data_IF_859484354797
#
_entry.id   IF_859484354797
#
_cell.length_a   1.000
_cell.length_b   1.000
_cell.length_c   1.000
_cell.angle_alpha   90.00
_cell.angle_beta   90.00
_cell.angle_gamma   90.00
#
_symmetry.space_group_name_H-M   'P 1'
#
loop_
_entity.id
_entity.type
_entity.pdbx_description
1 polymer ?
#
# COMPACT_ATOMS: atom_id res chain seq x y z
N UNK A 1 9.95 -6.01 2.85
CA UNK A 1 8.56 -5.80 3.92
C UNK A 1 7.68 -4.73 2.43
N UNK A 2 6.48 -4.61 3.00
CA UNK A 2 5.51 -4.12 2.14
C UNK A 2 5.82 -2.58 2.34
N UNK A 3 5.29 -1.29 1.91
CA UNK A 3 5.23 0.16 1.55
C UNK A 3 4.54 0.81 0.50
N UNK A 4 4.71 1.93 0.34
CA UNK A 4 4.51 2.84 -0.84
C UNK A 4 5.39 3.46 -1.18
N UNK A 5 5.62 3.39 -2.39
CA UNK A 5 6.37 4.22 -3.36
C UNK A 5 6.26 6.16 -3.11
N UNK A 6 7.62 6.41 -3.68
CA UNK A 6 7.10 8.20 -3.18
C UNK A 6 6.52 9.25 -3.85
N UNK A 7 5.78 8.96 -4.07
CA UNK A 7 4.33 9.37 -4.93
C UNK A 7 3.32 8.67 -4.60
N UNK A 8 2.98 8.12 -3.50
CA UNK A 8 1.86 7.26 -2.94
C UNK A 8 0.83 6.28 -4.38
N UNK A 9 1.73 6.13 -5.22
CA UNK A 9 0.79 5.80 -6.26
C UNK A 9 1.31 4.01 -6.41
N UNK A 10 1.76 2.96 -5.80
CA UNK A 10 1.74 1.98 -5.59
C UNK A 10 2.18 1.27 -4.54
N UNK A 11 1.40 0.29 -3.97
CA UNK A 11 2.05 -0.39 -2.86
C UNK A 11 2.87 -1.09 -3.35
N UNK A 12 4.15 -1.06 -2.39
CA UNK A 12 5.74 -2.06 -2.97
C UNK A 12 5.73 -2.97 -2.48
N UNK A 13 6.56 -4.04 -2.72
CA UNK A 13 7.00 -5.25 -1.84
C UNK A 13 8.86 -4.81 -1.76
N UNK A 14 9.36 -4.75 -1.39
CA UNK A 14 11.12 -4.53 -1.09
C UNK A 14 11.28 -3.54 -1.91
N UNK A 15 10.56 -2.19 -2.38
CA UNK A 15 10.99 -1.26 -3.35
C UNK A 15 10.54 -1.44 -4.37
N UNK A 16 9.77 -2.59 -5.46
CA UNK A 16 9.41 -3.28 -6.45
C UNK A 16 7.86 -2.82 -6.32
N UNK A 17 7.23 -2.24 -7.27
CA UNK A 17 6.05 -2.06 -7.42
C UNK A 17 5.27 -3.43 -7.10
N UNK A 18 4.06 -3.05 -6.60
CA UNK A 18 3.21 -4.20 -6.67
C UNK A 18 1.22 -4.51 -6.77
N UNK A 19 1.17 -3.62 -6.24
CA UNK A 19 -0.24 -3.29 -6.39
C UNK A 19 -0.07 -1.50 -6.64
N UNK A 20 -1.15 -0.84 -8.31
CA UNK A 20 -0.81 0.00 -8.07
C UNK A 20 -2.55 0.35 -7.36
N UNK A 21 -2.30 1.66 -7.16
CA UNK A 21 -3.90 2.53 -6.70
C UNK A 21 -4.03 3.63 -7.84
N UNK A 22 -5.10 3.58 -8.13
CA UNK A 22 -6.35 4.92 -8.28
C UNK A 22 -6.23 5.78 -7.32
N UNK A 23 -6.18 7.19 -8.65
CA UNK A 23 -6.15 8.35 -7.63
C UNK A 23 -7.13 8.78 -6.48
N UNK A 24 -8.22 7.92 -6.35
CA UNK A 24 -9.35 7.82 -5.24
C UNK A 24 -8.98 7.08 -4.01
N UNK A 25 -7.88 6.41 -4.26
CA UNK A 25 -7.15 5.31 -3.22
C UNK A 25 -5.53 5.86 -2.66
N UNK A 26 -5.21 6.74 -3.36
CA UNK A 26 -3.75 7.58 -2.75
C UNK A 26 -4.03 7.97 -1.36
N UNK A 27 -2.69 7.83 -0.93
CA UNK A 27 -2.97 8.10 0.66
C UNK A 27 -2.63 9.44 0.72
N UNK A 28 -3.32 10.23 1.73
CA UNK A 28 -2.65 11.47 2.47
C UNK A 28 -1.88 10.62 3.86
N UNK A 29 -2.44 9.52 4.64
CA UNK A 29 -1.56 8.60 5.56
C UNK A 29 -1.58 7.47 4.96
N UNK A 30 -0.96 7.07 5.99
CA UNK A 30 -0.51 5.58 5.88
C UNK A 30 0.06 4.80 6.95
N UNK A 31 -0.11 3.75 7.01
CA UNK A 31 0.54 2.75 8.44
C UNK A 31 0.57 1.48 7.63
N UNK A 32 2.50 0.98 7.77
CA UNK A 32 2.74 -0.10 7.43
C UNK A 32 2.80 -1.43 8.57
N UNK A 33 2.59 -2.17 8.99
CA UNK A 33 3.28 -3.49 9.84
C UNK A 33 3.20 -4.86 9.36
N UNK A 34 4.02 -5.21 9.80
CA UNK A 34 4.22 -6.96 8.75
C UNK A 34 3.32 -7.06 7.47
N UNK A 35 2.44 -7.60 7.32
CA UNK A 35 1.57 -7.97 5.46
C UNK A 35 0.45 -7.21 5.95
N UNK A 36 0.48 -6.13 6.96
CA UNK A 36 -0.86 -5.45 6.42
C UNK A 36 -0.47 -3.81 6.12
N UNK A 37 -1.17 -3.33 5.44
CA UNK A 37 -1.01 -2.10 4.84
C UNK A 37 -2.45 -1.33 4.90
N UNK A 38 -2.13 0.02 5.45
CA UNK A 38 -3.40 0.56 6.12
C UNK A 38 -3.03 1.86 5.28
N UNK A 39 -4.50 2.76 4.36
CA UNK A 39 -4.13 3.89 3.51
C UNK A 39 -5.86 4.57 4.01
N UNK A 40 -5.47 6.08 4.25
CA UNK A 40 -6.07 6.88 4.84
C UNK A 40 -5.78 7.88 3.74
N UNK A 41 -7.33 8.01 2.85
CA UNK A 41 -7.50 8.62 1.59
C UNK A 41 -7.89 10.16 2.10
N UNK A 42 -7.78 11.45 1.46
CA UNK A 42 -8.18 12.94 1.82
C UNK A 42 -9.65 13.05 1.19
N UNK A 43 -10.65 12.08 1.08
CA UNK A 43 -11.78 11.73 1.25
C UNK A 43 -12.45 11.28 2.85
N UNK A 44 -11.92 10.65 3.37
CA UNK A 44 -11.85 10.62 4.51
C UNK A 44 -11.66 8.74 4.62
N UNK A 45 -11.87 8.12 3.07
CA UNK A 45 -12.17 6.49 3.28
C UNK A 45 -10.72 6.10 3.48
N UNK A 46 -10.99 5.15 4.65
CA UNK A 46 -10.40 4.05 5.07
C UNK A 46 -9.93 2.99 4.46
N UNK A 47 -8.80 2.12 4.21
CA UNK A 47 -8.63 0.82 3.40
C UNK A 47 -7.79 -0.08 4.03
N UNK A 48 -8.39 -1.05 4.75
CA UNK A 48 -7.41 -2.08 5.47
C UNK A 48 -6.91 -2.83 4.37
N UNK A 49 -5.67 -3.37 4.12
CA UNK A 49 -5.00 -4.33 2.56
C UNK A 49 -4.18 -5.38 4.10
N UNK A 50 -4.62 -6.85 3.79
CA UNK A 50 -3.92 -7.63 3.98
C UNK A 50 -3.60 -8.68 2.89
N UNK A 51 -1.90 -8.88 2.56
CA UNK A 51 -1.08 -9.19 2.13
C UNK A 51 -0.72 -11.18 2.53
N UNK A 52 -0.83 -11.99 1.56
CA UNK A 52 -0.07 -13.26 1.82
C UNK A 52 1.35 -13.50 2.53
N UNK A 53 1.58 -13.94 3.54
CA UNK A 53 3.50 -14.60 3.53
C UNK A 53 4.56 -14.44 2.65
N UNK A 54 3.68 -15.72 1.89
CA UNK A 54 4.06 -15.73 0.43
C UNK A 54 5.15 -14.63 -0.50
N UNK A 55 6.36 -14.59 -0.81
CA UNK A 55 6.52 -13.87 -1.78
C UNK A 55 5.94 -13.26 -3.04
N UNK A 56 5.35 -11.99 -2.71
CA UNK A 56 4.00 -11.73 -4.05
C UNK A 56 5.01 -11.16 -4.94
N UNK A 57 6.27 -11.65 -5.22
CA UNK A 57 7.45 -10.65 -7.11
C UNK A 57 7.49 -12.40 -7.06
N UNK A 58 7.79 -13.52 -6.45
CA UNK A 58 8.67 -14.73 -7.21
C UNK A 58 7.23 -15.90 -8.19
#
# INVERSE_FOLDING_TARGET
GYGLNSNGTWITYQGQNLLWLPPEYRPSSSAVSGTGVVIGCPSGHVSFLKFSEVNPVS
#
